data_IF_851236841477
#
_entry.id   IF_851236841477
#
_cell.length_a   1.000
_cell.length_b   1.000
_cell.length_c   1.000
_cell.angle_alpha   90.00
_cell.angle_beta   90.00
_cell.angle_gamma   90.00
#
_symmetry.space_group_name_H-M   'P 1'
#
loop_
_entity.id
_entity.type
_entity.pdbx_description
1 polymer ?
#
# COMPACT_ATOMS: atom_id res chain seq x y z
N UNK A 1 13.94 43.08 8.89
CA UNK A 1 14.51 41.76 7.68
C UNK A 1 13.56 40.79 7.55
N UNK A 2 12.53 40.74 6.95
CA UNK A 2 11.64 40.14 6.86
C UNK A 2 12.36 38.58 6.30
N UNK A 3 12.35 37.15 6.89
CA UNK A 3 12.91 36.08 6.11
C UNK A 3 11.89 35.22 5.64
N UNK A 4 11.76 35.73 4.55
CA UNK A 4 10.54 34.50 3.64
C UNK A 4 11.61 33.22 3.56
N UNK A 5 11.02 32.67 4.39
CA UNK A 5 10.98 30.93 4.18
C UNK A 5 10.73 30.49 2.60
N UNK A 6 11.41 30.16 2.65
CA UNK A 6 10.94 29.55 0.77
C UNK A 6 10.00 28.25 1.08
N UNK A 7 9.09 28.26 0.44
CA UNK A 7 7.86 27.47 0.46
C UNK A 7 8.48 26.43 -0.75
N UNK A 8 8.54 25.42 -0.14
CA UNK A 8 9.06 23.97 -1.14
C UNK A 8 8.04 23.87 -1.95
N UNK A 9 7.69 24.27 -2.77
CA UNK A 9 6.60 23.56 -3.61
C UNK A 9 7.05 21.79 -3.52
N UNK A 10 6.75 20.64 -2.85
CA UNK A 10 7.04 19.55 -3.22
C UNK A 10 6.41 19.30 -4.86
N UNK A 11 7.20 18.96 -5.72
CA UNK A 11 6.82 18.14 -6.97
C UNK A 11 6.42 16.94 -6.88
N UNK A 12 5.96 16.12 -5.92
CA UNK A 12 5.46 15.29 -5.58
C UNK A 12 3.81 15.47 -5.04
N UNK A 13 2.99 14.38 -5.84
CA UNK A 13 1.57 14.25 -5.95
C UNK A 13 1.22 13.93 -4.61
N UNK A 14 0.08 14.62 -4.04
CA UNK A 14 -0.07 14.11 -2.70
C UNK A 14 -1.12 12.92 -2.80
N UNK A 15 -0.67 12.06 -1.91
CA UNK A 15 -1.44 10.94 -1.80
C UNK A 15 -3.39 10.77 -1.61
N UNK A 16 -3.57 10.32 -2.16
CA UNK A 16 -5.28 9.79 -2.09
C UNK A 16 -5.65 9.55 -0.81
N UNK A 17 -6.45 9.99 -0.29
CA UNK A 17 -6.87 9.05 0.90
C UNK A 17 -8.50 8.56 0.43
N UNK A 18 -9.02 7.09 0.78
CA UNK A 18 -10.15 6.55 0.85
C UNK A 18 -10.23 5.71 2.07
N UNK A 19 -11.68 5.98 2.73
CA UNK A 19 -12.18 5.62 3.76
C UNK A 19 -13.33 4.36 3.24
N UNK A 20 -12.99 3.06 3.81
CA UNK A 20 -14.03 2.03 4.04
C UNK A 20 -13.75 1.14 4.69
N UNK A 21 -14.84 0.23 5.38
CA UNK A 21 -14.57 -0.81 6.07
C UNK A 21 -14.08 -0.74 7.09
N UNK A 22 -13.81 0.68 8.15
CA UNK A 22 -13.06 1.13 9.21
C UNK A 22 -11.45 1.22 8.69
N UNK A 23 -11.42 1.26 7.64
CA UNK A 23 -9.61 1.25 7.38
C UNK A 23 -9.58 3.16 6.24
N UNK A 24 -8.89 3.49 6.61
CA UNK A 24 -8.11 4.50 5.88
C UNK A 24 -6.75 4.47 5.09
N UNK A 25 -7.23 4.12 3.59
CA UNK A 25 -6.12 4.13 2.48
C UNK A 25 -5.77 5.25 1.91
N UNK A 26 -4.35 5.61 2.29
CA UNK A 26 -3.60 6.38 1.76
C UNK A 26 -2.82 5.67 0.31
N UNK A 27 -3.10 5.95 -0.72
CA UNK A 27 -3.03 6.03 -1.92
C UNK A 27 -1.89 6.62 -2.85
N UNK A 28 -0.44 5.86 -3.27
CA UNK A 28 0.33 6.34 -4.19
C UNK A 28 0.00 5.99 -5.53
N UNK A 29 -0.44 6.52 -6.41
CA UNK A 29 -1.11 5.74 -8.00
C UNK A 29 -0.38 5.33 -8.85
N UNK A 30 0.86 6.63 -8.41
CA UNK A 30 2.00 6.26 -9.93
C UNK A 30 1.65 7.11 -11.45
N UNK A 31 2.47 7.05 -12.20
CA UNK A 31 2.18 7.48 -13.67
C UNK A 31 0.79 5.89 -14.59
N UNK A 32 0.76 4.95 -14.18
CA UNK A 32 0.27 4.22 -14.93
C UNK A 32 -0.91 3.62 -14.30
N UNK A 33 -1.49 4.29 -13.19
CA UNK A 33 -2.70 3.69 -12.15
C UNK A 33 -2.73 2.66 -11.93
N UNK A 34 -1.04 2.43 -11.12
CA UNK A 34 -0.81 1.22 -10.62
C UNK A 34 -1.44 0.65 -8.90
N UNK A 35 -1.90 1.68 -8.51
CA UNK A 35 -2.54 1.81 -7.54
C UNK A 35 -4.35 2.03 -7.66
N UNK A 36 -4.79 1.05 -6.67
CA UNK A 36 -6.79 1.22 -6.62
C UNK A 36 -6.99 1.22 -5.93
N UNK A 37 -8.01 1.67 -5.08
CA UNK A 37 -8.45 1.24 -3.99
C UNK A 37 -10.08 1.27 -3.88
N UNK A 38 -11.04 0.29 -4.09
CA UNK A 38 -12.92 0.25 -3.89
C UNK A 38 -12.88 0.08 -2.57
N UNK A 39 -13.81 1.12 -2.19
CA UNK A 39 -14.34 1.51 -0.98
C UNK A 39 -15.56 0.78 -0.71
N UNK A 40 -15.70 0.08 0.44
CA UNK A 40 -17.14 -0.41 1.06
C UNK A 40 -17.83 -0.41 2.52
N UNK A 41 -18.98 -0.64 2.62
CA UNK A 41 -19.25 -0.33 4.03
C UNK A 41 -18.68 -1.52 4.76
N UNK A 42 -18.39 -2.74 3.92
CA UNK A 42 -18.33 -4.18 4.87
C UNK A 42 -16.66 -4.81 4.48
N UNK A 43 -16.42 -4.47 3.43
CA UNK A 43 -15.09 -4.92 2.29
C UNK A 43 -14.54 -3.09 1.50
N UNK A 44 -13.17 -2.97 2.07
CA UNK A 44 -12.26 -2.04 1.45
C UNK A 44 -11.65 -3.29 0.37
N UNK A 45 -11.17 -3.04 -0.83
CA UNK A 45 -10.23 -3.38 -1.68
C UNK A 45 -9.24 -2.53 -2.49
N UNK A 46 -7.85 -3.37 -2.31
CA UNK A 46 -6.94 -2.10 -2.74
C UNK A 46 -6.04 -3.19 -3.80
N UNK A 47 -5.41 -2.68 -4.46
CA UNK A 47 -4.62 -3.41 -5.88
C UNK A 47 -3.96 -2.15 -5.84
N UNK A 48 -2.29 -3.18 -5.95
CA UNK A 48 -1.54 -2.41 -6.44
C UNK A 48 -0.52 -3.80 -7.46
N UNK A 49 -0.71 -2.76 -8.65
CA UNK A 49 -0.27 -3.69 -9.47
C UNK A 49 1.11 -3.24 -10.66
N UNK A 50 1.96 -3.49 -11.21
CA UNK A 50 2.89 -3.05 -12.58
C UNK A 50 2.00 -3.36 -13.98
N UNK A 51 2.30 -2.45 -14.60
CA UNK A 51 1.87 -2.92 -16.27
C UNK A 51 0.47 -2.14 -16.08
N UNK A 52 -0.40 -1.16 -15.79
CA UNK A 52 -1.08 -0.83 -15.85
C UNK A 52 -2.70 -2.03 -15.89
N UNK A 53 -3.59 -1.08 -14.80
CA UNK A 53 -4.87 -1.92 -14.77
C UNK A 53 -5.86 -1.61 -15.75
N UNK A 54 -6.18 -2.51 -16.29
CA UNK A 54 -7.41 -2.23 -17.51
C UNK A 54 -8.78 -1.43 -16.45
N UNK A 55 -9.36 -0.16 -17.03
CA UNK A 55 -10.17 -0.05 -16.74
C UNK A 55 -11.38 -0.34 -17.16
N UNK A 56 -11.60 -1.46 -17.54
CA UNK A 56 -12.81 -2.54 -18.02
C UNK A 56 -12.70 -3.14 -16.83
N UNK A 57 -13.12 -3.09 -16.13
CA UNK A 57 -13.51 -3.69 -14.85
C UNK A 57 -14.73 -3.63 -13.90
N UNK A 58 -15.83 -4.31 -13.75
CA UNK A 58 -16.73 -4.02 -13.01
C UNK A 58 -16.17 -4.20 -11.48
N UNK A 59 -16.43 -3.77 -10.22
CA UNK A 59 -15.80 -3.99 -8.92
C UNK A 59 -15.56 -5.68 -8.81
N UNK A 60 -16.39 -5.96 -9.26
CA UNK A 60 -16.42 -7.70 -9.03
C UNK A 60 -15.38 -8.50 -9.97
N UNK A 61 -14.98 -8.24 -10.75
CA UNK A 61 -14.02 -8.44 -11.17
C UNK A 61 -12.44 -8.73 -11.19
N UNK A 62 -11.89 -8.20 -9.43
CA UNK A 62 -10.66 -8.17 -9.36
C UNK A 62 -9.58 -9.78 -9.56
N UNK A 63 -10.74 -10.90 -10.23
CA UNK A 63 -9.86 -11.57 -10.33
C UNK A 63 -9.01 -12.48 -11.82
N UNK A 64 -9.25 -11.24 -12.63
CA UNK A 64 -8.38 -11.72 -13.56
C UNK A 64 -6.82 -10.47 -13.94
N UNK A 65 -5.57 -11.18 -13.75
CA UNK A 65 -4.75 -10.50 -14.24
C UNK A 65 -5.09 -10.11 -15.91
N UNK A 66 -4.80 -9.27 -16.28
CA UNK A 66 -5.15 -8.52 -17.73
C UNK A 66 -3.94 -9.18 -18.21
N UNK A 67 -3.82 -9.74 -19.33
CA UNK A 67 -3.32 -10.46 -20.45
C UNK A 67 -1.55 -10.35 -20.34
N UNK A 68 -1.02 -11.09 -19.69
CA UNK A 68 1.12 -10.79 -19.34
C UNK A 68 1.26 -10.96 -17.86
N UNK A 69 2.19 -11.59 -17.76
CA UNK A 69 2.80 -11.65 -16.45
C UNK A 69 2.92 -10.25 -15.61
N UNK A 70 1.86 -9.45 -15.57
CA UNK A 70 1.71 -8.55 -14.80
C UNK A 70 1.50 -9.00 -13.12
N UNK A 71 2.53 -8.58 -12.71
CA UNK A 71 2.72 -8.07 -10.55
C UNK A 71 1.80 -7.78 -10.36
N UNK A 72 0.93 -8.41 -9.47
CA UNK A 72 0.00 -7.32 -8.58
C UNK A 72 0.13 -7.85 -7.12
N UNK A 73 -0.45 -6.61 -6.01
CA UNK A 73 -0.57 -7.38 -4.44
C UNK A 73 -2.23 -6.87 -4.16
N UNK A 74 -3.28 -7.55 -3.95
CA UNK A 74 -5.00 -7.21 -3.54
C UNK A 74 -4.65 -7.55 -2.12
N UNK A 75 -5.28 -6.56 -1.96
CA UNK A 75 -5.85 -6.71 -0.13
C UNK A 75 -7.31 -6.16 0.04
N UNK A 76 -7.49 -7.38 0.87
CA UNK A 76 -8.77 -7.16 0.69
C UNK A 76 -9.23 -6.78 2.70
N UNK A 77 -9.78 -5.84 2.85
CA UNK A 77 -9.95 -5.61 4.69
C UNK A 77 -10.84 -5.72 4.90
N UNK A 78 -11.69 -6.20 5.69
CA UNK A 78 -13.23 -6.68 6.00
C UNK A 78 -13.43 -5.75 7.66
N UNK A 79 -14.52 -5.72 7.58
CA UNK A 79 -14.78 -4.38 8.60
C UNK A 79 -14.55 -4.88 10.02
N UNK A 80 -14.57 -6.26 10.03
CA UNK A 80 -13.87 -6.81 11.32
C UNK A 80 -12.86 -6.70 11.69
N UNK A 81 -11.41 -6.15 10.92
CA UNK A 81 -10.16 -6.15 11.01
C UNK A 81 -10.01 -7.42 10.19
N UNK A 82 -10.26 -8.07 9.52
CA UNK A 82 -9.96 -9.01 9.06
C UNK A 82 -8.67 -9.05 7.56
N UNK A 83 -8.14 -9.10 7.26
CA UNK A 83 -7.34 -9.05 5.95
C UNK A 83 -6.75 -10.06 5.23
N UNK A 84 -7.72 -10.31 3.72
CA UNK A 84 -6.18 -11.37 3.10
C UNK A 84 -5.55 -10.52 1.92
N UNK A 85 -4.09 -11.49 1.98
CA UNK A 85 -3.37 -10.86 0.96
C UNK A 85 -3.07 -11.61 0.16
N UNK A 86 -2.79 -11.55 -1.31
CA UNK A 86 -2.52 -11.97 -2.47
C UNK A 86 -1.71 -11.45 -3.26
N UNK A 87 -0.49 -11.89 -3.12
CA UNK A 87 0.25 -11.07 -4.23
C UNK A 87 1.35 -12.44 -4.96
N UNK A 88 0.70 -11.70 -6.20
CA UNK A 88 1.20 -12.64 -7.43
C UNK A 88 2.63 -11.82 -8.10
N UNK A 89 3.85 -12.50 -8.29
CA UNK A 89 4.70 -12.03 -8.83
C UNK A 89 5.23 -10.30 -8.25
N UNK A 90 4.60 -9.85 -6.88
CA UNK A 90 4.79 -9.11 -6.42
C UNK A 90 5.30 -9.04 -5.20
N UNK A 91 5.95 -8.34 -4.26
CA UNK A 91 6.39 -8.35 -3.40
C UNK A 91 5.25 -8.51 -1.87
N UNK A 92 5.34 -9.21 -1.31
CA UNK A 92 4.59 -9.26 -0.23
C UNK A 92 4.22 -8.07 0.56
N UNK A 93 2.76 -7.87 1.04
CA UNK A 93 2.40 -7.02 1.99
C UNK A 93 2.93 -6.70 3.24
N UNK A 94 3.11 -5.52 3.79
CA UNK A 94 4.14 -5.78 5.06
C UNK A 94 2.99 -4.92 6.31
N UNK A 95 2.80 -6.05 7.53
CA UNK A 95 1.88 -5.93 8.22
C UNK A 95 2.57 -4.81 10.16
N UNK A 96 2.58 -3.69 9.80
CA UNK A 96 3.17 -3.24 11.04
C UNK A 96 2.16 -3.18 12.35
N UNK A 97 2.50 -3.76 13.08
CA UNK A 97 1.66 -3.95 14.27
C UNK A 97 2.70 -3.63 15.67
N UNK A 98 1.94 -3.06 16.59
CA UNK A 98 2.61 -2.60 17.62
C UNK A 98 4.40 -3.24 18.02
N UNK A 99 4.38 -4.48 18.11
CA UNK A 99 5.58 -5.24 18.55
C UNK A 99 6.48 -5.74 17.39
N UNK A 100 5.55 -5.83 15.87
CA UNK A 100 6.43 -6.65 15.02
C UNK A 100 6.24 -5.62 13.45
N UNK A 101 7.53 -5.78 12.39
CA UNK A 101 7.17 -5.98 11.10
C UNK A 101 7.17 -7.20 10.52
N UNK A 102 6.35 -7.87 9.96
CA UNK A 102 5.87 -8.91 9.57
C UNK A 102 5.54 -9.06 7.97
N UNK A 103 5.61 -10.17 6.84
CA UNK A 103 5.50 -10.18 5.39
C UNK A 103 4.16 -11.09 5.71
N UNK A 104 3.31 -10.46 4.62
CA UNK A 104 1.89 -10.96 4.48
C UNK A 104 1.51 -11.30 2.77
N UNK A 105 1.39 -12.45 2.38
CA UNK A 105 2.25 -13.83 2.90
C UNK A 105 3.22 -13.78 3.22
N UNK A 106 3.38 -14.94 4.00
CA UNK A 106 4.40 -15.29 4.14
C UNK A 106 5.54 -16.29 3.56
N UNK A 107 4.66 -17.21 2.88
CA UNK A 107 4.94 -17.80 1.97
C UNK A 107 4.48 -17.28 0.33
N UNK A 108 5.46 -16.88 -0.61
CA UNK A 108 5.01 -16.93 -1.43
C UNK A 108 3.82 -17.78 -2.40
N UNK A 109 2.87 -16.98 -3.01
CA UNK A 109 1.99 -17.85 -3.64
C UNK A 109 1.01 -18.30 -3.24
N UNK A 110 1.24 -18.21 -1.97
CA UNK A 110 -0.05 -18.51 -0.99
C UNK A 110 -0.90 -17.24 -0.01
N UNK A 111 -2.57 -17.12 -0.01
CA UNK A 111 -2.81 -16.24 0.35
C UNK A 111 -2.93 -16.31 1.72
N UNK A 112 -2.35 -14.70 1.91
CA UNK A 112 -2.12 -14.49 3.65
C UNK A 112 -3.09 -14.40 4.24
N UNK A 113 -3.77 -14.06 5.33
CA UNK A 113 -4.64 -13.74 5.87
C UNK A 113 -4.50 -13.70 7.78
N UNK A 114 -4.64 -12.34 8.02
CA UNK A 114 -4.44 -11.64 9.46
C UNK A 114 -5.17 -10.78 9.83
N UNK A 115 -5.28 -10.71 11.20
CA UNK A 115 -6.18 -9.50 11.67
C UNK A 115 -5.44 -8.22 12.40
N UNK A 116 -5.90 -6.99 11.60
CA UNK A 116 -5.41 -5.71 12.46
C UNK A 116 -6.19 -5.52 13.28
N UNK A 117 -5.12 -4.73 14.36
CA UNK A 117 -6.17 -4.11 15.62
C UNK A 117 -5.97 -2.74 15.46
N UNK A 118 -6.87 -1.77 15.86
CA UNK A 118 -7.33 -0.07 15.74
C UNK A 118 -5.51 -0.29 15.71
N UNK A 119 -5.04 0.88 14.85
CA UNK A 119 -3.95 1.35 14.63
C UNK A 119 -2.48 0.65 13.58
N UNK A 120 -3.10 -0.34 13.83
CA UNK A 120 -2.00 -1.04 12.90
C UNK A 120 -2.26 -0.62 11.49
N UNK A 121 -0.81 -0.73 10.55
CA UNK A 121 -0.53 -0.54 9.01
C UNK A 121 -0.22 -1.65 8.57
N UNK A 122 -0.77 -1.62 7.13
CA UNK A 122 -0.38 -2.74 6.16
C UNK A 122 0.25 -1.38 4.98
N UNK A 123 1.50 -2.01 4.65
CA UNK A 123 2.24 -1.19 3.76
C UNK A 123 2.24 -1.95 2.31
N UNK A 124 1.79 -1.59 0.75
CA UNK A 124 1.92 -2.70 -0.11
C UNK A 124 2.70 -1.81 -1.25
N UNK A 125 3.72 -2.21 -1.77
CA UNK A 125 4.37 -1.73 -2.45
C UNK A 125 4.44 -3.02 -3.79
N UNK A 126 4.23 -1.78 -5.05
CA UNK A 126 4.63 -2.56 -6.45
C UNK A 126 5.81 -3.24 -6.30
N UNK A 127 5.99 -4.23 -7.64
CA UNK A 127 7.41 -4.51 -7.85
C UNK A 127 8.68 -3.65 -8.12
N UNK A 128 7.91 -2.93 -9.06
CA UNK A 128 8.52 -1.37 -9.24
C UNK A 128 9.47 -1.07 -8.32
N UNK A 129 8.39 -0.41 -7.59
CA UNK A 129 8.75 0.14 -5.63
C UNK A 129 10.06 -0.78 -5.41
N UNK A 130 10.08 -1.96 -5.20
CA UNK A 130 10.94 -2.98 -4.45
C UNK A 130 12.28 -2.70 -5.60
N UNK A 131 11.64 -3.22 -6.43
CA UNK A 131 13.31 -3.10 -7.71
C UNK A 131 14.05 -2.04 -7.98
N UNK A 132 13.59 -1.13 -7.60
CA UNK A 132 14.27 -0.05 -7.77
C UNK A 132 15.21 0.35 -6.46
N UNK A 133 14.92 -0.35 -5.18
CA UNK A 133 15.04 0.09 -4.09
C UNK A 133 14.98 -1.24 -2.82
N UNK A 134 15.84 -2.30 -3.65
CA UNK A 134 15.35 -3.37 -2.31
C UNK A 134 16.02 -3.74 -0.94
N UNK A 135 16.57 -2.83 -0.91
CA UNK A 135 17.42 -2.45 0.30
C UNK A 135 16.34 -1.79 1.08
N UNK A 136 15.00 -0.82 0.83
CA UNK A 136 14.13 -0.18 1.74
C UNK A 136 13.43 -1.53 2.25
N UNK A 137 13.12 -2.10 1.65
CA UNK A 137 12.32 -3.04 2.31
C UNK A 137 12.41 -4.44 3.21
N UNK A 138 14.22 -4.32 3.13
CA UNK A 138 14.86 -5.04 4.18
C UNK A 138 15.02 -3.96 5.28
N UNK A 139 15.08 -2.70 5.20
CA UNK A 139 15.31 -1.43 6.24
C UNK A 139 13.91 -1.31 6.29
N UNK A 140 12.63 -1.29 5.83
CA UNK A 140 11.39 -1.56 6.63
C UNK A 140 11.42 -2.97 7.60
N UNK A 141 11.57 -3.81 7.01
CA UNK A 141 11.27 -5.14 8.19
C UNK A 141 12.24 -5.38 9.36
N UNK A 142 13.78 -4.07 9.75
CA UNK A 142 13.90 -3.88 10.27
C UNK A 142 13.94 -2.77 11.02
N UNK A 143 12.75 -1.97 10.90
CA UNK A 143 12.94 -0.72 11.49
C UNK A 143 12.01 -0.70 12.69
N UNK A 144 11.74 0.15 13.62
CA UNK A 144 11.08 -0.29 14.56
C UNK A 144 9.84 0.39 14.93
N UNK A 145 9.08 -1.15 14.90
CA UNK A 145 7.39 -0.32 14.61
C UNK A 145 6.82 0.65 14.61
N UNK A 146 7.32 1.29 16.07
CA UNK A 146 6.22 2.59 16.59
C UNK A 146 6.65 3.86 15.81
N UNK A 147 8.02 3.70 14.93
CA UNK A 147 7.90 4.63 14.06
C UNK A 147 7.29 4.76 12.95
N UNK A 148 7.15 3.48 12.81
CA UNK A 148 6.21 3.13 11.24
C UNK A 148 4.91 3.92 12.10
N UNK A 149 4.02 3.27 12.94
CA UNK A 149 3.29 3.65 13.10
C UNK A 149 2.35 4.61 13.69
N UNK A 150 3.61 5.63 13.96
CA UNK A 150 3.30 7.17 14.57
C UNK A 150 3.76 8.09 13.16
N UNK A 151 4.16 7.73 12.05
CA UNK A 151 4.96 8.61 11.23
C UNK A 151 3.63 8.79 10.17
N UNK A 152 3.25 10.40 9.57
CA UNK A 152 2.40 10.30 9.09
C UNK A 152 2.34 9.38 7.61
N UNK A 153 0.75 8.70 7.70
CA UNK A 153 0.66 7.62 6.08
C UNK A 153 1.36 8.41 5.00
N UNK A 154 1.62 9.35 4.59
CA UNK A 154 1.45 10.42 3.16
C UNK A 154 3.33 10.86 3.08
N UNK A 155 3.77 10.67 4.70
CA UNK A 155 5.25 11.37 4.56
C UNK A 155 5.78 9.77 4.52
N UNK A 156 5.27 8.71 4.96
CA UNK A 156 5.60 7.43 4.55
C UNK A 156 5.66 7.01 3.12
N UNK A 157 4.88 7.15 2.39
CA UNK A 157 4.67 7.15 0.99
C UNK A 157 4.91 8.02 -0.01
N UNK A 158 5.32 9.29 0.66
CA UNK A 158 6.42 10.39 -0.03
C UNK A 158 7.95 9.89 0.22
N UNK A 159 8.25 9.45 1.77
CA UNK A 159 9.91 8.63 1.44
C UNK A 159 9.76 7.48 0.72
N UNK A 160 8.74 6.29 0.45
CA UNK A 160 8.79 5.35 -0.16
C UNK A 160 8.96 5.70 -1.95
N UNK A 161 8.34 6.82 -2.13
CA UNK A 161 7.92 6.87 -3.63
C UNK A 161 8.73 8.16 -4.21
N UNK A 162 9.62 8.50 -4.18
CA UNK A 162 9.91 10.44 -4.20
C UNK A 162 11.11 10.11 -5.25
N UNK A 163 12.16 8.81 -5.28
CA UNK A 163 12.54 8.50 -6.01
C UNK A 163 11.93 7.60 -7.54
N UNK A 164 10.95 7.07 -7.28
CA UNK A 164 10.15 6.44 -7.58
C UNK A 164 8.85 6.52 -7.91
N UNK A 165 8.50 7.58 -8.71
CA UNK A 165 6.86 8.54 -8.66
C UNK A 165 5.61 7.22 -9.12
N UNK A 166 6.99 6.93 -10.91
CA UNK A 166 5.58 6.19 -11.48
C UNK A 166 5.26 4.75 -11.08
N UNK A 167 5.99 3.84 -9.41
CA UNK A 167 5.20 3.09 -8.98
C UNK A 167 4.30 3.33 -8.13
N UNK A 168 3.36 2.44 -8.09
CA UNK A 168 2.20 1.95 -7.19
C UNK A 168 2.40 1.67 -5.57
N UNK A 169 1.52 2.61 -4.64
CA UNK A 169 1.65 1.76 -3.36
C UNK A 169 0.49 2.23 -2.67
N UNK A 170 0.38 1.57 -1.54
CA UNK A 170 -0.68 2.19 -0.39
C UNK A 170 -0.05 2.04 1.06
N UNK A 171 -0.55 2.86 1.72
CA UNK A 171 -0.91 2.57 3.47
C UNK A 171 -2.22 2.04 3.87
N UNK A 172 -2.66 1.14 4.83
CA UNK A 172 -3.70 0.86 4.76
C UNK A 172 -3.49 0.97 6.15
N UNK A 173 -4.40 1.36 7.09
CA UNK A 173 -4.52 1.98 8.31
C UNK A 173 -5.82 1.50 8.85
N UNK A 174 -5.84 0.80 10.04
CA UNK A 174 -6.99 0.06 10.62
C UNK A 174 -7.73 1.21 11.74
N UNK A 175 -8.29 1.90 11.24
CA UNK A 175 -9.35 2.65 12.37
C UNK A 175 -9.95 2.36 13.36
N UNK A 176 -10.31 3.30 14.52
CA UNK A 176 -10.34 2.64 16.00
C UNK A 176 -12.16 2.60 16.03
#
# INVERSE_FOLDING_TARGET
MTTTVPVRISSYPAPRHVIGAGFDVALHQGAARSARVVPGSRRVCVVVADGGMSTAGSPVAFDLPVAGPSSSCQVWGHANGAIQVRAAWSPPALLVSRSHVVMVPETPGTPGVCVMAPGDRLLVLSSTAYEAAPERMVRLLHEEPARLLAADADDLLEGLFRDVPEAGGAVVTRLG
#
